data_IF_180279444732
#
_entry.id   IF_180279444732
#
_cell.length_a   1.000
_cell.length_b   1.000
_cell.length_c   1.000
_cell.angle_alpha   90.00
_cell.angle_beta   90.00
_cell.angle_gamma   90.00
#
_symmetry.space_group_name_H-M   'P 1'
#
loop_
_entity.id
_entity.type
_entity.pdbx_description
1 polymer ?
#
# COMPACT_ATOMS: atom_id res chain seq x y z
N UNK A 1 -4.05 -12.29 -5.57
CA UNK A 1 -3.66 -13.70 -5.93
C UNK A 1 -3.26 -14.37 -3.82
N UNK A 2 -2.50 -13.62 -4.09
CA UNK A 2 -1.94 -14.12 -2.50
C UNK A 2 -2.81 -13.87 -0.91
N UNK A 3 -3.09 -12.66 -1.25
CA UNK A 3 -3.70 -11.88 0.06
C UNK A 3 -5.28 -12.72 -0.30
N UNK A 4 -5.95 -12.82 -1.70
CA UNK A 4 -7.59 -13.28 -1.45
C UNK A 4 -7.43 -14.83 -0.62
N UNK A 5 -6.15 -15.63 -1.10
CA UNK A 5 -5.80 -17.16 -0.67
C UNK A 5 -6.02 -16.95 0.70
N UNK A 6 -4.78 -15.78 1.66
CA UNK A 6 -4.98 -15.80 3.11
C UNK A 6 -6.32 -15.19 3.81
N UNK A 7 -6.85 -14.36 2.78
CA UNK A 7 -8.84 -13.98 3.77
C UNK A 7 -9.18 -15.32 3.31
N UNK A 8 -9.34 -16.09 2.04
CA UNK A 8 -10.25 -17.36 2.11
C UNK A 8 -9.75 -18.16 3.27
N UNK A 9 -8.57 -18.63 3.80
CA UNK A 9 -8.61 -19.78 4.83
C UNK A 9 -8.54 -18.89 6.21
N UNK A 10 -8.79 -17.76 6.31
CA UNK A 10 -9.46 -16.78 7.27
C UNK A 10 -10.56 -17.18 7.69
N UNK A 11 -11.64 -17.01 6.77
CA UNK A 11 -12.66 -16.96 6.75
C UNK A 11 -13.13 -18.18 6.82
N UNK A 12 -12.45 -19.30 6.02
CA UNK A 12 -12.93 -20.94 6.52
C UNK A 12 -12.13 -21.35 7.96
N UNK A 13 -11.93 -20.52 8.71
CA UNK A 13 -11.53 -20.65 10.43
C UNK A 13 -10.65 -21.98 10.30
N UNK A 14 -9.89 -22.03 8.95
CA UNK A 14 -9.13 -23.67 9.13
C UNK A 14 -7.48 -23.26 9.54
N UNK A 15 -6.85 -24.02 10.08
CA UNK A 15 -5.34 -23.61 10.69
C UNK A 15 -4.44 -23.52 9.53
N UNK A 16 -3.31 -23.40 9.02
CA UNK A 16 -2.16 -23.29 8.10
C UNK A 16 -1.25 -24.60 8.27
N UNK A 17 -1.25 -25.61 9.19
CA UNK A 17 -0.72 -26.38 9.26
C UNK A 17 -1.68 -27.87 8.72
N UNK A 18 -3.14 -27.61 9.05
CA UNK A 18 -3.91 -28.19 8.65
C UNK A 18 -4.61 -27.72 7.33
N UNK A 19 -4.18 -26.87 6.40
CA UNK A 19 -4.10 -26.69 4.94
C UNK A 19 -3.50 -27.13 4.26
N UNK A 20 -2.06 -27.26 5.01
CA UNK A 20 -0.99 -27.42 4.19
C UNK A 20 -1.05 -29.42 4.19
N UNK A 21 -1.56 -29.81 5.52
CA UNK A 21 -1.94 -31.46 5.43
C UNK A 21 -2.80 -31.51 4.52
N UNK A 22 -3.66 -31.22 4.26
CA UNK A 22 -5.04 -31.88 3.29
C UNK A 22 -4.87 -31.30 1.92
N UNK A 23 -3.83 -29.89 1.51
CA UNK A 23 -3.49 -29.93 0.24
C UNK A 23 -2.38 -30.96 -0.51
N UNK A 24 -1.47 -31.62 0.95
CA UNK A 24 -0.67 -32.49 0.45
C UNK A 24 0.47 -31.42 0.11
N UNK A 25 0.90 -30.30 0.75
CA UNK A 25 1.65 -29.50 0.55
C UNK A 25 2.76 -29.34 1.87
N UNK A 26 3.96 -29.11 2.19
CA UNK A 26 4.95 -28.84 3.13
C UNK A 26 4.70 -27.43 3.81
N UNK A 27 4.21 -27.61 5.35
CA UNK A 27 3.93 -26.52 6.26
C UNK A 27 4.93 -25.46 5.54
N UNK A 28 6.09 -25.63 5.47
CA UNK A 28 7.00 -24.42 4.91
C UNK A 28 6.86 -24.07 3.68
N UNK A 29 6.31 -24.96 2.38
CA UNK A 29 6.09 -24.23 1.19
C UNK A 29 4.88 -23.74 1.07
N UNK A 30 4.06 -23.51 1.98
CA UNK A 30 2.68 -22.92 2.38
C UNK A 30 2.54 -21.63 2.45
N UNK A 31 3.80 -21.45 3.83
CA UNK A 31 4.34 -20.41 4.63
C UNK A 31 4.88 -19.66 3.42
N UNK A 32 6.12 -20.62 2.71
CA UNK A 32 6.79 -19.10 1.75
C UNK A 32 5.99 -18.80 0.57
N UNK A 33 4.86 -19.56 0.27
CA UNK A 33 3.98 -19.01 -1.13
C UNK A 33 2.57 -18.20 0.10
N UNK A 34 2.24 -18.21 1.08
CA UNK A 34 1.84 -17.49 1.63
C UNK A 34 2.21 -16.31 1.39
N UNK A 35 3.38 -16.07 1.82
CA UNK A 35 4.62 -15.53 2.27
C UNK A 35 4.57 -14.29 0.66
N UNK A 36 4.32 -14.90 -0.17
CA UNK A 36 4.80 -14.27 -1.70
C UNK A 36 6.18 -14.31 -2.31
N UNK A 37 6.92 -15.42 -1.43
CA UNK A 37 8.22 -15.68 -2.12
C UNK A 37 7.89 -17.44 -3.27
N UNK A 38 7.36 -17.62 -3.04
CA UNK A 38 6.83 -18.82 -4.04
C UNK A 38 5.58 -18.77 -4.62
N UNK A 39 5.07 -19.12 -6.37
CA UNK A 39 4.26 -18.83 -6.57
C UNK A 39 3.18 -20.05 -6.02
N UNK A 40 2.27 -20.34 -6.31
CA UNK A 40 1.06 -21.38 -5.88
C UNK A 40 0.81 -22.27 -7.09
N UNK A 41 0.85 -23.45 -7.23
CA UNK A 41 0.68 -24.28 -8.38
C UNK A 41 -0.70 -23.91 -8.92
N UNK A 42 -0.83 -24.47 -9.98
CA UNK A 42 -2.63 -24.62 -10.52
C UNK A 42 -3.62 -25.41 -9.67
N UNK A 43 -2.99 -26.78 -9.37
CA UNK A 43 -3.02 -27.69 -8.10
C UNK A 43 -3.41 -27.26 -6.93
N UNK A 44 -2.43 -26.38 -6.15
CA UNK A 44 -2.32 -26.01 -5.00
C UNK A 44 -3.71 -24.64 -4.97
N UNK A 45 -3.63 -24.10 -5.99
CA UNK A 45 -4.53 -23.31 -5.47
C UNK A 45 -5.74 -24.07 -5.77
N UNK A 46 -6.24 -24.49 -6.23
CA UNK A 46 -7.94 -25.66 -6.74
C UNK A 46 -7.66 -26.58 -5.38
N UNK A 47 -6.89 -26.87 -5.15
CA UNK A 47 -7.17 -27.38 -3.69
C UNK A 47 -7.64 -26.71 -2.21
N UNK A 48 -6.89 -25.58 -2.25
CA UNK A 48 -7.31 -24.25 -1.54
C UNK A 48 -8.67 -24.05 -1.69
N UNK A 49 -9.25 -23.70 -2.88
CA UNK A 49 -10.24 -22.96 -3.51
C UNK A 49 -11.61 -24.03 -2.90
N UNK A 50 -11.08 -25.25 -3.22
CA UNK A 50 -12.15 -26.14 -2.55
C UNK A 50 -12.09 -26.70 -1.18
N UNK A 51 -11.16 -26.81 -0.60
CA UNK A 51 -11.30 -26.68 1.18
C UNK A 51 -11.57 -25.37 1.58
N UNK A 52 -11.45 -24.49 0.92
CA UNK A 52 -12.11 -22.66 1.78
C UNK A 52 -13.49 -22.11 1.54
N UNK A 53 -14.23 -23.31 0.35
CA UNK A 53 -15.46 -23.53 -0.38
C UNK A 53 -16.08 -22.01 -1.54
N UNK A 54 -14.46 -21.85 -1.65
CA UNK A 54 -14.67 -20.32 -2.65
C UNK A 54 -14.36 -20.59 -4.08
N UNK A 55 -13.94 -19.99 -5.16
CA UNK A 55 -14.13 -20.53 -6.61
C UNK A 55 -12.27 -20.14 -7.34
N UNK A 56 -11.55 -21.32 -7.84
CA UNK A 56 -10.89 -21.07 -8.45
C UNK A 56 -10.52 -19.50 -9.26
N UNK A 57 -11.29 -19.17 -9.81
CA UNK A 57 -11.67 -17.70 -10.70
C UNK A 57 -11.93 -16.56 -9.31
N UNK A 58 -11.94 -16.79 -8.24
CA UNK A 58 -11.99 -15.46 -7.31
C UNK A 58 -10.63 -15.68 -6.71
N UNK A 59 -10.06 -16.73 -6.33
CA UNK A 59 -8.53 -16.53 -5.70
C UNK A 59 -7.93 -15.76 -6.80
N UNK A 60 -8.09 -16.51 -8.13
CA UNK A 60 -6.68 -16.08 -9.01
C UNK A 60 -6.85 -14.79 -9.50
N UNK A 61 -8.31 -14.41 -9.78
CA UNK A 61 -8.38 -13.06 -10.98
C UNK A 61 -9.28 -11.88 -9.94
N UNK A 62 -9.88 -12.26 -8.85
CA UNK A 62 -10.76 -12.03 -8.20
C UNK A 62 -12.80 -11.22 -8.94
N UNK A 63 -12.83 -12.16 -9.59
CA UNK A 63 -14.21 -12.30 -10.69
C UNK A 63 -14.89 -12.79 -9.62
N UNK A 64 -16.09 -12.80 -9.66
CA UNK A 64 -17.48 -13.81 -9.56
C UNK A 64 -17.44 -13.92 -7.31
N UNK A 65 -18.15 -14.26 -6.90
CA UNK A 65 -18.61 -14.14 -5.68
C UNK A 65 -18.30 -14.59 -4.87
N UNK A 66 -17.74 -13.66 -3.55
CA UNK A 66 -17.38 -13.97 -2.48
C UNK A 66 -18.19 -15.07 -1.73
N UNK A 67 -17.74 -15.51 -0.31
CA UNK A 67 -18.11 -16.67 0.18
C UNK A 67 -19.36 -16.75 0.29
N UNK A 68 -20.14 -17.64 0.20
CA UNK A 68 -21.95 -18.04 0.91
C UNK A 68 -21.36 -17.97 2.37
N UNK A 69 -22.39 -17.03 2.50
CA UNK A 69 -22.47 -17.22 4.12
C UNK A 69 -23.20 -17.73 4.77
N UNK A 70 -22.89 -18.58 5.64
CA UNK A 70 -23.58 -19.65 6.24
C UNK A 70 -24.71 -19.05 6.93
N UNK A 71 -26.03 -19.33 6.56
CA UNK A 71 -27.12 -19.14 7.06
C UNK A 71 -26.99 -20.45 7.89
N UNK A 72 -27.54 -20.64 9.28
CA UNK A 72 -28.33 -21.43 9.84
C UNK A 72 -29.55 -21.71 9.61
N UNK A 73 -29.60 -22.90 8.66
CA UNK A 73 -31.07 -23.76 8.63
C UNK A 73 -31.33 -24.60 9.45
N UNK A 74 -31.89 -24.30 10.54
CA UNK A 74 -32.52 -25.23 11.58
C UNK A 74 -34.06 -25.07 10.92
N UNK A 75 -34.33 -26.55 10.83
CA UNK A 75 -35.82 -27.22 10.47
C UNK A 75 -36.39 -26.83 11.41
N UNK A 76 -37.70 -26.43 11.66
CA UNK A 76 -39.14 -26.89 10.94
C UNK A 76 -39.83 -25.89 11.66
N UNK A 77 -41.32 -26.32 11.77
CA UNK A 77 -42.65 -25.98 10.28
C UNK A 77 -43.46 -25.69 10.81
N UNK A 78 -44.19 -25.14 9.49
CA UNK A 78 -45.59 -25.04 9.62
C UNK A 78 -46.58 -24.23 10.61
N UNK A 79 -47.09 -22.95 10.64
CA UNK A 79 -48.34 -22.79 10.65
C UNK A 79 -49.02 -21.89 9.91
N UNK A 80 -50.06 -21.70 9.56
CA UNK A 80 -50.72 -20.80 8.70
C UNK A 80 -51.23 -20.00 9.42
N UNK A 81 -51.81 -18.73 8.97
CA UNK A 81 -53.25 -17.72 9.01
C UNK A 81 -52.73 -16.23 8.90
N UNK A 82 -53.76 -15.67 7.64
CA UNK A 82 -53.48 -14.31 7.40
C UNK A 82 -54.02 -13.40 8.17
N UNK A 83 -54.10 -11.96 7.41
CA UNK A 83 -54.60 -10.78 7.94
C UNK A 83 -54.20 -9.57 7.84
N UNK A 84 -53.98 -8.44 7.10
CA UNK A 84 -54.38 -7.20 6.89
C UNK A 84 -54.53 -6.37 8.00
N UNK A 85 -53.78 -5.23 7.11
CA UNK A 85 -53.79 -3.61 7.24
C UNK A 85 -53.82 -3.29 8.81
N UNK A 86 -52.72 -1.65 8.55
CA UNK A 86 -52.59 -0.57 8.77
C UNK A 86 -53.03 0.38 9.95
N UNK A 87 -52.35 1.16 10.38
CA UNK A 87 -52.82 2.50 11.09
C UNK A 87 -52.62 2.71 12.77
N UNK A 88 -51.62 3.25 13.29
CA UNK A 88 -51.45 4.43 14.25
C UNK A 88 -52.22 4.70 15.21
N UNK A 89 -51.88 5.37 16.50
CA UNK A 89 -51.01 5.54 17.15
C UNK A 89 -50.82 5.31 18.82
N UNK A 90 -49.64 5.72 19.52
CA UNK A 90 -49.02 5.99 20.98
C UNK A 90 -50.31 6.83 21.74
N UNK A 91 -50.39 6.50 23.20
CA UNK A 91 -49.04 6.79 24.09
C UNK A 91 -49.41 5.92 25.33
N UNK A 92 -48.23 6.35 26.30
CA UNK A 92 -48.27 6.11 27.98
C UNK A 92 -47.26 4.86 28.49
N UNK A 93 -46.08 5.22 28.75
CA UNK A 93 -45.54 5.53 30.27
C UNK A 93 -45.56 4.23 30.99
N UNK A 94 -44.58 3.76 31.06
CA UNK A 94 -43.82 3.22 31.99
C UNK A 94 -42.28 2.96 32.11
N UNK A 95 -42.10 3.55 33.04
CA UNK A 95 -40.48 3.36 33.36
C UNK A 95 -39.59 2.14 33.50
N UNK A 96 -38.46 2.39 32.71
CA UNK A 96 -37.60 0.79 33.59
C UNK A 96 -35.91 1.73 33.62
N UNK A 97 -35.42 1.33 34.65
CA UNK A 97 -34.17 1.89 35.53
C UNK A 97 -33.54 1.99 34.40
N UNK A 98 -32.55 3.41 34.35
CA UNK A 98 -30.91 3.71 34.03
C UNK A 98 -29.81 2.77 34.50
N UNK A 99 -29.42 2.10 33.65
CA UNK A 99 -27.68 1.60 34.30
C UNK A 99 -26.70 2.52 33.58
N UNK A 100 -25.88 2.94 34.24
CA UNK A 100 -24.87 4.27 34.06
C UNK A 100 -23.94 3.25 33.29
N UNK A 101 -23.50 4.60 32.32
CA UNK A 101 -22.37 4.23 31.18
C UNK A 101 -21.32 3.25 31.63
N UNK A 102 -20.64 2.52 30.46
CA UNK A 102 -19.12 2.19 30.04
C UNK A 102 -18.72 3.18 29.13
N UNK A 103 -17.97 3.92 29.24
CA UNK A 103 -17.26 4.37 28.54
C UNK A 103 -16.15 3.98 27.29
N UNK A 104 -16.50 3.75 26.33
CA UNK A 104 -15.23 3.96 25.13
C UNK A 104 -14.34 2.09 25.80
N UNK A 105 -14.95 1.70 24.84
CA UNK A 105 -13.77 0.17 24.15
C UNK A 105 -13.43 0.63 23.09
N UNK A 106 -12.39 1.19 23.19
CA UNK A 106 -11.54 1.74 22.36
C UNK A 106 -11.21 0.10 21.64
N UNK A 107 -11.36 0.41 20.20
CA UNK A 107 -11.30 -0.82 19.17
C UNK A 107 -9.41 -0.96 19.60
N UNK A 108 -9.31 -2.30 19.81
CA UNK A 108 -8.02 -2.51 19.71
C UNK A 108 -7.39 -2.07 18.58
N UNK A 109 -6.24 -1.69 18.16
CA UNK A 109 -5.52 -1.49 17.14
C UNK A 109 -5.71 -2.70 16.07
N UNK A 110 -5.70 -2.25 15.00
CA UNK A 110 -5.76 -3.23 13.89
C UNK A 110 -4.62 -4.11 13.77
N UNK A 111 -4.60 -5.79 14.70
CA UNK A 111 -3.09 -6.39 14.99
C UNK A 111 -2.78 -6.37 13.25
N UNK A 112 -1.54 -6.17 12.43
CA UNK A 112 -1.08 -6.59 11.40
C UNK A 112 -0.71 -8.13 11.71
N UNK A 113 -2.27 -8.38 10.71
CA UNK A 113 -2.33 -10.09 10.86
C UNK A 113 -1.42 -10.10 9.51
N UNK A 114 -0.44 -9.81 9.11
CA UNK A 114 0.27 -10.77 7.88
C UNK A 114 1.37 -10.99 8.78
N UNK A 115 1.83 -10.91 10.20
CA UNK A 115 2.86 -11.22 10.65
C UNK A 115 2.41 -13.02 11.52
N UNK A 116 1.08 -13.18 12.07
CA UNK A 116 0.80 -14.44 12.80
C UNK A 116 1.02 -15.13 11.46
N UNK A 117 1.27 -15.62 10.67
CA UNK A 117 1.07 -16.71 9.23
C UNK A 117 2.10 -17.31 9.22
N UNK A 118 3.40 -16.30 9.51
CA UNK A 118 4.57 -16.25 9.42
C UNK A 118 5.46 -17.77 9.74
N UNK A 119 6.31 -18.21 9.60
CA UNK A 119 6.98 -19.28 10.39
C UNK A 119 8.04 -18.61 11.21
N UNK A 120 8.88 -18.77 11.93
CA UNK A 120 9.57 -18.37 13.01
C UNK A 120 10.81 -17.62 12.11
N UNK A 121 11.28 -18.49 11.19
CA UNK A 121 12.76 -17.73 10.53
C UNK A 121 12.28 -16.80 9.48
N UNK A 122 10.95 -17.03 8.87
CA UNK A 122 10.50 -15.97 8.09
C UNK A 122 10.08 -14.41 9.03
N UNK A 123 9.75 -14.70 10.21
CA UNK A 123 9.67 -13.38 10.75
C UNK A 123 10.34 -12.37 10.93
N UNK A 124 11.81 -13.22 11.88
CA UNK A 124 13.12 -13.13 11.70
C UNK A 124 13.48 -12.28 10.88
N UNK A 125 13.21 -13.11 9.67
CA UNK A 125 14.11 -12.46 8.25
C UNK A 125 13.51 -11.08 8.34
N UNK A 126 12.21 -11.16 8.26
CA UNK A 126 11.42 -9.59 7.97
C UNK A 126 11.70 -8.54 9.22
N UNK A 127 11.88 -8.90 10.14
CA UNK A 127 12.34 -8.13 11.33
C UNK A 127 13.55 -7.91 11.09
N UNK A 128 14.38 -8.86 10.97
CA UNK A 128 16.31 -8.21 10.09
C UNK A 128 16.21 -7.00 9.13
N UNK A 129 15.17 -7.27 8.47
CA UNK A 129 15.38 -6.31 6.95
C UNK A 129 14.74 -4.92 7.55
N UNK A 130 13.66 -5.06 8.37
CA UNK A 130 13.00 -3.76 8.86
C UNK A 130 13.70 -2.89 9.54
N UNK A 131 14.51 -3.87 10.49
CA UNK A 131 15.80 -2.89 11.40
C UNK A 131 16.59 -2.62 10.71
N UNK A 132 17.29 -3.20 9.77
CA UNK A 132 18.68 -2.90 8.64
C UNK A 132 18.13 -1.47 7.98
N UNK A 133 16.84 -1.62 7.56
CA UNK A 133 16.49 -0.69 6.56
C UNK A 133 16.25 0.50 7.58
N UNK A 134 15.40 1.15 8.34
CA UNK A 134 15.45 2.07 9.31
C UNK A 134 17.17 2.42 9.51
N UNK A 135 18.06 1.88 10.27
CA UNK A 135 19.39 2.11 10.52
C UNK A 135 19.98 2.43 9.43
N UNK A 136 19.90 1.74 8.01
CA UNK A 136 20.98 2.58 6.84
C UNK A 136 20.07 3.62 6.62
N UNK A 137 18.73 4.03 6.79
CA UNK A 137 18.54 5.01 6.45
C UNK A 137 19.07 6.57 7.42
N UNK A 138 19.01 5.92 9.01
CA UNK A 138 19.19 7.09 9.95
C UNK A 138 20.62 7.42 10.07
N UNK A 139 21.36 6.11 9.88
CA UNK A 139 22.81 6.09 10.82
C UNK A 139 23.87 6.13 9.49
N UNK A 140 23.16 5.40 8.07
CA UNK A 140 24.18 5.48 6.92
C UNK A 140 25.20 3.64 7.00
N UNK A 141 24.76 3.27 5.69
CA UNK A 141 25.22 1.71 5.80
C UNK A 141 26.70 1.74 6.11
N UNK A 142 27.47 2.38 6.05
CA UNK A 142 28.99 2.15 6.91
C UNK A 142 29.01 1.80 8.52
N UNK A 143 28.05 2.90 8.96
CA UNK A 143 28.53 2.92 10.47
C UNK A 143 27.71 1.91 11.53
N UNK A 144 26.60 1.28 9.96
CA UNK A 144 25.53 0.15 10.99
C UNK A 144 26.52 -1.12 10.61
N UNK A 145 26.49 -1.81 11.74
CA UNK A 145 27.27 -3.00 12.61
C UNK A 145 26.17 -4.40 11.80
N UNK A 146 26.39 -6.04 12.29
CA UNK A 146 25.46 -6.55 11.56
C UNK A 146 24.67 -6.80 13.93
N UNK A 147 25.64 -6.25 14.46
CA UNK A 147 25.52 -6.15 16.01
C UNK A 147 23.94 -5.49 16.37
N UNK A 148 24.71 -4.24 15.47
CA UNK A 148 23.36 -2.92 15.77
C UNK A 148 21.90 -3.66 15.48
N UNK A 149 22.20 -4.27 14.14
CA UNK A 149 21.10 -4.73 13.23
C UNK A 149 20.16 -5.78 14.38
N UNK A 150 20.97 -6.60 14.74
CA UNK A 150 20.71 -8.03 15.43
C UNK A 150 19.77 -7.18 16.94
N UNK A 151 20.74 -6.50 17.84
CA UNK A 151 20.13 -5.51 18.88
C UNK A 151 18.49 -4.66 18.55
N UNK A 152 18.81 -4.30 17.75
CA UNK A 152 17.62 -3.53 16.71
C UNK A 152 16.34 -4.37 16.40
N UNK A 153 16.61 -5.66 16.14
CA UNK A 153 15.92 -6.68 15.65
C UNK A 153 15.27 -7.46 16.71
N UNK A 154 15.97 -7.22 18.11
CA UNK A 154 15.75 -8.45 19.22
C UNK A 154 15.79 -9.54 19.16
N UNK A 155 17.28 -9.95 18.18
CA UNK A 155 17.62 -11.48 17.36
C UNK A 155 19.30 -11.03 18.14
N UNK A 156 19.77 -12.26 18.05
CA UNK A 156 21.42 -12.58 18.47
C UNK A 156 22.08 -12.45 17.04
N UNK A 157 23.54 -11.77 17.02
CA UNK A 157 24.24 -11.68 15.72
C UNK A 157 24.30 -12.91 15.03
N UNK A 158 24.70 -14.39 15.34
CA UNK A 158 24.34 -15.33 14.91
C UNK A 158 22.97 -15.75 13.88
N UNK A 159 21.84 -15.19 14.62
CA UNK A 159 20.67 -15.22 13.92
C UNK A 159 20.08 -14.68 12.51
N UNK A 160 21.13 -13.33 12.78
CA UNK A 160 21.45 -12.08 11.63
C UNK A 160 22.26 -12.88 10.59
N UNK A 161 23.38 -13.10 10.78
CA UNK A 161 24.41 -14.09 10.32
C UNK A 161 23.72 -15.40 9.35
N UNK A 162 22.87 -15.83 9.92
CA UNK A 162 21.91 -17.28 9.66
C UNK A 162 21.55 -16.88 8.29
N UNK A 163 20.84 -15.97 8.60
CA UNK A 163 19.81 -15.03 7.18
C UNK A 163 20.54 -14.39 6.40
N UNK A 164 21.49 -13.66 6.65
CA UNK A 164 22.24 -12.58 6.01
C UNK A 164 23.86 -13.04 6.07
N UNK A 165 24.33 -13.43 5.29
CA UNK A 165 26.21 -14.07 5.02
C UNK A 165 26.75 -12.74 5.04
N UNK A 166 26.18 -11.70 4.31
CA UNK A 166 27.10 -10.61 3.94
C UNK A 166 26.55 -9.70 4.24
N UNK A 167 27.28 -7.93 4.83
CA UNK A 167 26.45 -6.69 4.78
C UNK A 167 25.60 -6.54 3.47
N UNK A 168 25.90 -6.93 1.91
CA UNK A 168 25.76 -6.81 0.70
C UNK A 168 24.61 -6.79 0.42
N UNK A 169 24.09 -8.62 1.11
CA UNK A 169 22.93 -9.00 1.20
C UNK A 169 22.08 -8.82 1.79
N UNK A 170 22.12 -8.45 2.86
CA UNK A 170 20.87 -7.62 3.55
C UNK A 170 20.68 -6.23 3.06
N UNK A 171 21.60 -5.04 2.49
CA UNK A 171 21.57 -4.08 1.83
C UNK A 171 20.43 -4.34 0.85
N UNK A 172 20.74 -5.61 -0.03
CA UNK A 172 19.91 -5.62 -1.42
C UNK A 172 18.51 -5.93 -0.56
N UNK A 173 18.26 -7.06 0.54
CA UNK A 173 16.81 -7.35 0.87
C UNK A 173 16.42 -6.00 1.57
N UNK A 174 16.91 -4.85 2.40
CA UNK A 174 16.47 -3.67 2.90
C UNK A 174 16.09 -3.01 1.63
N UNK A 175 17.00 -2.59 0.40
CA UNK A 175 16.14 -1.93 -0.87
C UNK A 175 15.34 -2.99 -1.75
N UNK A 176 15.27 -3.47 -1.18
CA UNK A 176 13.70 -4.20 -1.46
C UNK A 176 12.52 -4.63 -1.25
N UNK A 177 13.02 -4.39 0.55
CA UNK A 177 11.62 -4.23 1.09
C UNK A 177 11.23 -2.70 1.02
N UNK A 178 12.46 -1.65 0.71
CA UNK A 178 11.45 -0.40 0.45
C UNK A 178 10.77 -0.17 -0.49
N UNK A 179 10.92 -1.53 -1.98
CA UNK A 179 10.08 -1.17 -2.95
C UNK A 179 8.75 -2.18 -2.78
N UNK A 180 8.90 -3.21 -1.51
CA UNK A 180 7.62 -3.94 -0.65
C UNK A 180 6.60 -2.97 -0.04
N UNK A 181 7.19 -2.09 0.51
CA UNK A 181 6.47 -0.71 1.68
C UNK A 181 6.02 0.12 0.26
N UNK A 182 6.11 0.21 -0.19
CA UNK A 182 5.88 1.08 -1.72
C UNK A 182 4.92 0.06 -2.29
N UNK A 183 4.46 -0.57 -2.71
CA UNK A 183 3.55 -1.89 -3.43
C UNK A 183 2.83 -2.32 -2.56
N UNK A 184 2.31 -2.29 -0.98
CA UNK A 184 1.90 -2.34 0.03
C UNK A 184 0.65 -1.26 0.19
N UNK A 185 1.01 -0.26 -0.26
CA UNK A 185 0.05 1.28 -0.50
C UNK A 185 -0.47 0.67 -1.62
N UNK A 186 -1.31 0.75 -1.21
CA UNK A 186 -2.93 -0.37 -1.76
C UNK A 186 -3.26 -0.05 -3.44
N UNK A 187 -2.66 0.82 -4.02
CA UNK A 187 -3.15 1.17 -5.16
C UNK A 187 -2.19 1.11 -6.60
N UNK A 188 -0.88 0.11 -6.36
CA UNK A 188 0.30 -0.10 -7.38
C UNK A 188 -0.38 -1.73 -7.96
N UNK A 189 -1.44 -2.20 -7.41
CA UNK A 189 -1.79 -3.48 -8.14
C UNK A 189 -3.65 -3.51 -9.05
N UNK A 190 -3.83 -2.21 -8.54
CA UNK A 190 -5.15 -1.98 -9.47
C UNK A 190 -4.54 -1.82 -10.79
N UNK A 191 -4.87 -3.21 -11.72
CA UNK A 191 -4.69 -2.61 -12.64
C UNK A 191 -5.90 -2.52 -14.12
N UNK A 192 -6.98 -1.44 -13.40
CA UNK A 192 -7.96 -0.67 -13.75
C UNK A 192 -8.03 0.20 -13.85
N UNK A 193 -6.48 1.26 -13.41
CA UNK A 193 -6.08 2.47 -13.48
C UNK A 193 -4.99 2.64 -14.03
N UNK A 194 -4.13 2.33 -14.81
CA UNK A 194 -2.51 2.80 -14.98
C UNK A 194 -2.43 4.06 -14.52
N UNK A 195 -3.14 5.54 -14.74
CA UNK A 195 -2.58 6.79 -14.72
C UNK A 195 -2.85 6.22 -12.65
N UNK A 196 -3.50 6.05 -12.36
CA UNK A 196 -3.48 6.37 -10.55
C UNK A 196 -2.28 5.63 -9.88
N UNK A 197 -2.24 4.17 -11.08
CA UNK A 197 -0.74 3.83 -10.27
C UNK A 197 0.57 4.47 -10.58
N UNK A 198 0.66 5.17 -11.55
CA UNK A 198 1.82 5.99 -12.22
C UNK A 198 1.83 7.30 -11.20
N UNK A 199 0.88 8.41 -11.05
CA UNK A 199 0.51 9.00 -9.84
C UNK A 199 1.09 9.15 -8.46
N UNK A 200 0.25 7.87 -8.05
CA UNK A 200 0.64 7.31 -6.68
C UNK A 200 1.97 7.01 -6.91
N UNK A 201 2.43 6.21 -7.39
CA UNK A 201 4.35 6.24 -7.85
C UNK A 201 4.77 6.81 -7.87
N UNK A 202 4.38 7.90 -8.42
CA UNK A 202 5.18 9.65 -8.43
C UNK A 202 5.44 10.34 -7.26
N UNK A 203 4.13 10.13 -6.51
CA UNK A 203 4.40 10.97 -5.82
C UNK A 203 4.50 10.35 -4.39
N UNK A 204 4.98 8.78 -4.46
CA UNK A 204 5.45 8.50 -3.33
C UNK A 204 7.07 8.80 -3.20
N UNK A 205 8.18 8.72 -4.95
CA UNK A 205 8.80 8.83 -5.16
C UNK A 205 9.27 10.76 -5.04
N UNK A 206 8.58 11.70 -5.35
CA UNK A 206 8.64 12.75 -4.69
C UNK A 206 9.41 12.96 -3.78
N UNK A 207 9.13 11.95 -2.32
CA UNK A 207 9.65 12.18 -1.02
C UNK A 207 8.49 13.14 -0.15
N UNK A 208 7.20 13.46 -0.66
CA UNK A 208 5.82 13.62 0.00
C UNK A 208 5.64 13.20 0.97
N UNK A 209 6.13 11.71 1.34
CA UNK A 209 5.94 10.92 3.05
C UNK A 209 7.30 11.47 3.93
N UNK A 210 7.24 11.32 4.46
CA UNK A 210 8.10 11.67 5.59
C UNK A 210 8.96 9.93 5.84
N UNK A 211 8.26 9.00 5.61
CA UNK A 211 9.12 7.76 6.00
C UNK A 211 9.48 7.13 4.16
N UNK A 212 8.91 7.74 3.40
CA UNK A 212 9.65 7.60 2.05
C UNK A 212 11.13 8.37 1.84
N UNK A 213 11.54 9.47 2.27
CA UNK A 213 12.32 10.64 2.43
C UNK A 213 13.73 10.13 2.77
N UNK A 214 13.30 9.00 3.91
CA UNK A 214 14.29 8.40 4.82
C UNK A 214 14.41 7.03 3.50
N UNK A 215 13.89 6.59 2.65
CA UNK A 215 14.36 5.77 1.89
C UNK A 215 15.40 6.20 0.61
N UNK A 216 15.33 7.11 0.62
CA UNK A 216 15.88 8.13 -0.30
C UNK A 216 17.55 8.34 0.33
N UNK A 217 17.86 8.38 1.65
CA UNK A 217 19.13 7.79 2.09
C UNK A 217 20.06 7.25 1.75
N UNK A 218 18.98 5.83 1.49
CA UNK A 218 19.47 4.86 1.27
C UNK A 218 20.08 4.86 -0.17
N UNK A 219 18.86 5.28 -1.16
CA UNK A 219 19.38 5.09 -2.36
C UNK A 219 20.62 6.06 -2.58
N UNK A 220 20.72 7.27 -2.06
CA UNK A 220 21.84 8.20 -2.44
C UNK A 220 23.56 7.39 -2.08
N UNK A 221 23.10 6.92 -0.91
CA UNK A 221 24.77 5.85 -0.48
C UNK A 221 24.80 5.04 -1.56
N UNK A 222 23.54 4.65 -1.95
CA UNK A 222 24.05 3.44 -2.74
C UNK A 222 24.61 3.81 -4.20
N UNK A 223 23.95 4.87 -4.69
CA UNK A 223 24.34 5.89 -5.65
C UNK A 223 25.66 5.94 -6.12
N UNK A 224 26.14 6.46 -4.56
CA UNK A 224 27.88 6.77 -4.13
C UNK A 224 28.95 5.89 -4.54
N UNK A 225 28.62 4.61 -3.50
CA UNK A 225 29.17 3.45 -4.13
C UNK A 225 29.17 2.95 -5.45
N UNK A 226 28.20 3.15 -6.10
CA UNK A 226 27.98 2.24 -7.54
C UNK A 226 28.94 3.05 -8.40
N UNK A 227 29.70 4.15 -8.04
CA UNK A 227 30.65 5.23 -8.78
C UNK A 227 31.98 3.87 -8.85
N UNK A 228 31.93 3.48 -7.46
CA UNK A 228 33.64 3.28 -7.49
C UNK A 228 33.42 1.22 -7.28
N UNK A 229 32.01 0.71 -6.74
CA UNK A 229 32.26 -0.54 -6.77
C UNK A 229 31.60 -1.11 -7.67
N UNK A 230 32.06 -2.02 -8.54
CA UNK A 230 31.53 -3.06 -9.63
C UNK A 230 30.09 -3.98 -8.50
N UNK A 231 30.40 -4.29 -7.47
CA UNK A 231 29.33 -5.45 -7.15
C UNK A 231 28.38 -4.35 -6.51
N UNK A 232 28.49 -3.45 -5.92
CA UNK A 232 27.36 -2.36 -5.39
C UNK A 232 26.77 -1.67 -6.50
N UNK A 233 27.19 -1.19 -7.74
CA UNK A 233 26.76 -0.87 -9.07
C UNK A 233 25.74 -2.61 -9.99
N UNK A 234 26.18 -3.57 -9.45
CA UNK A 234 25.59 -4.83 -10.52
C UNK A 234 24.15 -4.96 -9.17
N UNK A 235 24.39 -4.78 -8.05
CA UNK A 235 23.15 -4.91 -7.02
C UNK A 235 22.18 -3.66 -6.85
N UNK A 236 23.08 -2.28 -7.38
CA UNK A 236 21.81 -1.21 -7.60
C UNK A 236 21.39 -1.51 -9.16
N UNK A 237 21.69 -1.74 -9.97
CA UNK A 237 21.04 -2.38 -11.50
C UNK A 237 20.00 -3.28 -11.50
N UNK A 238 20.65 -4.10 -10.65
CA UNK A 238 19.26 -5.33 -10.63
C UNK A 238 18.18 -4.77 -9.91
N UNK A 239 18.37 -4.06 -8.68
CA UNK A 239 17.18 -3.27 -7.81
C UNK A 239 16.43 -2.32 -8.52
N UNK A 240 17.24 -1.43 -9.61
CA UNK A 240 16.44 -0.91 -10.18
C UNK A 240 15.87 -1.03 -11.54
N UNK A 241 16.28 -2.43 -12.12
CA UNK A 241 15.90 -2.99 -13.05
C UNK A 241 14.60 -3.64 -12.57
N UNK A 242 14.11 -4.05 -11.69
CA UNK A 242 12.92 -4.71 -10.89
C UNK A 242 11.88 -3.35 -10.90
N UNK A 243 12.17 -2.28 -11.25
CA UNK A 243 11.37 -0.99 -10.47
C UNK A 243 11.18 -0.44 -11.92
N UNK A 244 11.90 -0.44 -13.50
CA UNK A 244 11.94 -0.08 -14.37
C UNK A 244 10.87 -0.66 -15.02
N UNK A 245 10.83 -2.53 -14.87
CA UNK A 245 10.20 -3.18 -15.75
C UNK A 245 8.82 -2.79 -15.09
N UNK A 246 8.33 -2.82 -13.78
CA UNK A 246 6.95 -2.01 -13.29
C UNK A 246 6.16 -1.11 -14.10
N UNK A 247 6.87 0.30 -14.01
CA UNK A 247 6.95 1.42 -14.71
C UNK A 247 6.62 1.01 -16.07
N UNK A 248 7.27 0.25 -16.84
CA UNK A 248 7.31 0.04 -18.54
C UNK A 248 5.93 -1.05 -18.51
N UNK A 249 5.67 -1.66 -17.72
CA UNK A 249 4.10 -2.36 -17.71
C UNK A 249 3.11 -1.51 -17.84
N UNK A 250 3.09 -0.60 -16.38
CA UNK A 250 2.16 0.74 -16.55
C UNK A 250 1.96 1.54 -17.39
N UNK A 251 3.15 2.19 -18.34
CA UNK A 251 3.13 2.68 -19.15
C UNK A 251 2.78 2.19 -20.62
N UNK A 252 3.63 0.80 -20.76
CA UNK A 252 2.46 0.12 -22.09
C UNK A 252 0.93 -0.20 -22.11
N UNK A 253 0.65 -0.13 -20.37
CA UNK A 253 -0.90 -0.65 -20.20
C UNK A 253 -1.43 0.75 -20.87
N UNK A 254 -0.84 1.70 -20.28
CA UNK A 254 -1.79 3.42 -20.23
C UNK A 254 -1.79 3.66 -21.79
N UNK A 255 -0.79 3.13 -22.66
CA UNK A 255 -0.48 3.54 -23.90
C UNK A 255 -1.67 2.44 -24.78
N UNK A 256 -2.25 1.26 -24.83
CA UNK A 256 -3.09 0.44 -24.98
C UNK A 256 -3.87 1.22 -24.52
N UNK A 257 -4.45 1.66 -23.66
CA UNK A 257 -5.91 2.40 -23.19
C UNK A 257 -6.42 3.50 -23.76
N UNK A 258 -5.55 4.27 -24.13
CA UNK A 258 -5.05 5.86 -24.89
C UNK A 258 -4.62 6.70 -23.92
N UNK A 259 -4.83 6.57 -22.08
CA UNK A 259 -4.50 7.54 -21.57
C UNK A 259 -3.32 7.70 -21.25
N UNK A 260 -1.85 7.41 -21.88
CA UNK A 260 -0.80 7.49 -21.88
C UNK A 260 0.03 7.84 -23.52
N UNK A 261 0.61 8.72 -23.93
CA UNK A 261 1.11 9.33 -25.26
C UNK A 261 1.93 7.91 -25.82
N UNK A 262 1.39 7.47 -27.01
CA UNK A 262 1.82 6.81 -27.96
C UNK A 262 3.91 7.08 -28.00
N UNK A 263 4.77 6.82 -27.77
CA UNK A 263 6.11 6.67 -28.10
C UNK A 263 7.09 5.75 -27.62
N UNK A 264 8.30 5.95 -27.56
CA UNK A 264 9.69 4.42 -27.04
C UNK A 264 8.98 4.44 -25.34
N UNK A 265 8.39 3.59 -25.04
CA UNK A 265 8.38 3.19 -23.86
C UNK A 265 9.48 3.50 -22.73
N UNK A 266 10.52 2.64 -23.40
CA UNK A 266 11.82 2.79 -22.25
C UNK A 266 12.20 4.19 -22.29
N UNK A 267 12.57 5.07 -23.31
CA UNK A 267 12.74 6.36 -23.25
C UNK A 267 11.71 7.42 -22.29
N UNK A 268 10.77 7.07 -22.38
CA UNK A 268 10.22 7.47 -21.46
C UNK A 268 10.28 7.09 -20.06
N UNK A 269 9.80 5.97 -19.69
CA UNK A 269 10.40 5.15 -18.44
C UNK A 269 11.43 5.89 -18.12
N UNK A 270 12.57 6.14 -18.42
CA UNK A 270 13.99 6.47 -18.67
C UNK A 270 14.07 8.23 -17.93
N UNK A 271 13.04 8.50 -18.87
CA UNK A 271 13.45 10.63 -18.50
C UNK A 271 12.33 10.60 -16.63
N UNK A 272 11.17 9.83 -17.18
CA UNK A 272 10.32 9.70 -15.99
C UNK A 272 11.02 9.45 -14.16
N UNK A 273 11.83 8.70 -14.58
CA UNK A 273 12.97 7.81 -13.52
C UNK A 273 13.63 8.88 -13.17
N UNK A 274 14.90 9.72 -14.11
CA UNK A 274 15.58 10.72 -14.00
C UNK A 274 14.83 11.56 -13.43
N UNK A 275 14.23 12.69 -13.45
CA UNK A 275 13.13 13.56 -12.86
C UNK A 275 13.13 13.13 -11.62
N UNK A 276 12.35 11.59 -11.76
CA UNK A 276 11.84 11.40 -10.19
C UNK A 276 13.00 11.57 -9.39
N UNK A 277 14.40 11.02 -9.45
CA UNK A 277 15.54 10.77 -9.28
C UNK A 277 16.20 11.98 -8.49
N UNK A 278 16.14 12.94 -9.72
CA UNK A 278 16.43 14.66 -9.49
C UNK A 278 15.73 14.90 -8.16
N UNK A 279 14.35 14.55 -8.11
CA UNK A 279 13.44 15.60 -6.85
C UNK A 279 13.46 14.85 -5.99
N UNK A 280 14.01 13.51 -5.57
CA UNK A 280 14.66 12.69 -4.62
C UNK A 280 15.91 13.38 -3.88
N UNK A 281 16.78 13.48 -4.66
CA UNK A 281 18.20 13.99 -4.36
C UNK A 281 18.00 15.40 -3.77
N UNK A 282 17.30 16.20 -4.59
CA UNK A 282 17.02 17.59 -3.98
C UNK A 282 16.45 18.09 -2.79
N UNK A 283 15.67 17.06 -2.96
CA UNK A 283 14.87 17.12 -1.42
C UNK A 283 15.51 16.53 -0.16
N UNK A 284 16.40 15.61 -0.58
CA UNK A 284 17.26 14.84 0.76
C UNK A 284 18.33 15.76 1.07
N UNK A 285 19.06 16.11 -0.14
CA UNK A 285 20.02 17.07 0.54
C UNK A 285 19.75 18.14 0.92
N UNK A 286 18.61 19.09 0.99
CA UNK A 286 18.04 20.33 1.11
C UNK A 286 18.57 21.50 0.43
N UNK A 287 19.73 21.26 -0.30
CA UNK A 287 20.68 22.41 -1.60
C UNK A 287 19.84 22.84 -2.56
N UNK A 288 18.27 22.64 -2.22
CA UNK A 288 17.59 23.19 -3.54
C UNK A 288 16.56 23.04 -2.94
N UNK A 289 16.17 23.85 -2.30
CA UNK A 289 14.64 23.63 -1.19
C UNK A 289 13.43 23.26 -2.17
N UNK A 290 12.72 22.43 -1.73
CA UNK A 290 11.98 22.27 -2.87
C UNK A 290 10.45 21.60 -1.82
N UNK A 291 9.31 22.52 -1.53
CA UNK A 291 8.10 21.87 -0.83
C UNK A 291 7.77 20.79 -1.13
N UNK A 292 6.73 20.28 -0.70
CA UNK A 292 5.89 18.85 -0.54
C UNK A 292 4.71 19.45 -1.70
N UNK A 293 4.05 20.73 -1.63
CA UNK A 293 3.33 21.40 -2.90
C UNK A 293 4.21 21.05 -4.08
N UNK A 294 5.16 22.15 -4.18
CA UNK A 294 5.93 22.06 -5.23
C UNK A 294 6.76 20.66 -5.86
N UNK A 295 7.16 19.87 -5.58
CA UNK A 295 7.14 18.17 -6.03
C UNK A 295 6.47 18.04 -6.71
N UNK A 296 5.01 18.20 -6.17
CA UNK A 296 3.66 17.11 -6.62
C UNK A 296 3.46 18.14 -7.81
N UNK A 297 3.25 19.54 -7.85
CA UNK A 297 3.50 20.43 -9.34
C UNK A 297 4.08 19.71 -10.18
N UNK A 298 5.59 19.92 -9.59
CA UNK A 298 6.50 19.64 -10.46
C UNK A 298 6.07 18.07 -11.12
N UNK A 299 5.99 17.48 -10.46
CA UNK A 299 5.10 15.82 -11.15
C UNK A 299 4.75 16.19 -11.50
N UNK A 300 2.74 16.23 -11.25
CA UNK A 300 1.98 16.60 -12.64
C UNK A 300 2.34 17.05 -13.79
N UNK A 301 2.83 18.51 -13.85
CA UNK A 301 3.61 19.16 -14.71
C UNK A 301 4.18 18.34 -16.01
N UNK A 302 5.48 17.48 -14.98
CA UNK A 302 6.11 16.56 -16.29
C UNK A 302 4.82 15.54 -16.73
N UNK A 303 4.66 14.76 -16.25
CA UNK A 303 3.48 13.80 -16.25
C UNK A 303 2.39 14.21 -17.80
N UNK A 304 1.81 15.19 -17.32
CA UNK A 304 0.86 16.23 -17.98
C UNK A 304 1.82 16.27 -19.37
N UNK A 305 3.18 17.09 -19.22
CA UNK A 305 3.82 17.97 -20.67
C UNK A 305 4.51 16.55 -21.17
N UNK A 306 5.03 15.45 -20.69
CA UNK A 306 5.32 14.42 -21.48
C UNK A 306 4.92 12.68 -21.20
N UNK A 307 3.77 12.52 -20.49
CA UNK A 307 3.57 11.26 -20.62
C UNK A 307 1.78 11.26 -20.89
N UNK A 308 1.56 11.87 -20.06
CA UNK A 308 -0.58 12.05 -20.71
C UNK A 308 -0.73 12.28 -21.67
N UNK A 309 -2.02 11.67 -22.54
CA UNK A 309 -2.55 12.58 -23.56
C UNK A 309 -3.52 13.64 -22.95
N UNK A 310 -3.46 14.46 -23.85
CA UNK A 310 -4.30 15.50 -23.33
C UNK A 310 -5.74 15.75 -22.59
N UNK A 311 -6.45 14.63 -22.82
CA UNK A 311 -7.76 14.33 -22.19
C UNK A 311 -7.76 14.36 -20.83
N UNK A 312 -6.29 13.68 -20.81
CA UNK A 312 -6.15 12.60 -19.04
C UNK A 312 -5.69 13.66 -18.76
N UNK A 313 -4.89 14.92 -19.00
CA UNK A 313 -4.51 15.85 -18.22
C UNK A 313 -5.81 17.01 -18.10
N UNK A 314 -6.98 17.03 -18.83
CA UNK A 314 -7.90 18.29 -18.58
C UNK A 314 -8.84 17.50 -17.31
N UNK A 315 -8.57 16.27 -17.18
CA UNK A 315 -9.81 15.54 -16.66
C UNK A 315 -9.00 15.55 -14.83
N UNK A 316 -7.89 15.59 -14.84
CA UNK A 316 -7.14 15.57 -13.78
C UNK A 316 -7.14 16.96 -13.24
N UNK A 317 -7.06 17.79 -14.00
CA UNK A 317 -6.82 19.27 -13.80
C UNK A 317 -8.53 19.86 -13.16
N UNK A 318 -9.59 18.77 -13.71
CA UNK A 318 -10.93 19.18 -13.10
C UNK A 318 -11.32 18.46 -11.75
N UNK A 319 -10.56 17.46 -11.22
CA UNK A 319 -10.34 16.74 -10.06
C UNK A 319 -9.81 17.38 -9.13
N UNK A 320 -8.72 17.71 -9.31
CA UNK A 320 -7.88 18.71 -8.45
C UNK A 320 -8.38 20.04 -7.89
N UNK A 321 -9.75 20.73 -9.11
CA UNK A 321 -9.99 22.13 -8.26
C UNK A 321 -11.06 22.03 -7.23
N UNK A 322 -10.26 23.00 -6.11
CA UNK A 322 -11.12 23.09 -4.92
C UNK A 322 -12.94 22.98 -5.47
N UNK A 323 -13.65 22.20 -4.64
CA UNK A 323 -14.91 22.52 -4.87
C UNK A 323 -15.40 23.74 -3.68
N UNK A 324 -15.48 24.68 -4.36
CA UNK A 324 -15.91 26.26 -4.10
C UNK A 324 -17.58 26.22 -3.99
N UNK A 325 -17.62 25.28 -2.57
CA UNK A 325 -18.73 25.87 -1.65
C UNK A 325 -18.99 26.81 -0.87
N UNK A 326 -18.68 27.64 -1.34
CA UNK A 326 -19.21 29.14 -0.94
C UNK A 326 -19.74 30.18 -1.55
N UNK A 327 -21.09 29.50 -2.48
CA UNK A 327 -21.56 31.45 -2.38
C UNK A 327 -23.00 31.10 -2.10
N UNK A 328 -23.35 31.51 -1.12
CA UNK A 328 -24.72 31.82 -1.05
C UNK A 328 -24.85 33.53 -0.83
N UNK A 329 -25.28 34.06 -1.92
CA UNK A 329 -25.64 35.44 -1.55
C UNK A 329 -26.69 35.73 -1.44
N UNK A 330 -27.33 35.79 -0.08
CA UNK A 330 -28.79 36.57 0.60
C UNK A 330 -28.15 37.03 1.93
N UNK A 331 -27.82 38.59 2.11
CA UNK A 331 -29.20 39.22 2.23
C UNK A 331 -28.56 39.99 3.22
N UNK A 332 -28.15 41.07 3.73
CA UNK A 332 -28.29 42.19 4.58
C UNK A 332 -28.06 43.70 4.35
N UNK A 333 -29.70 44.25 4.57
CA UNK A 333 -29.81 45.67 3.88
C UNK A 333 -31.06 46.84 5.18
N UNK A 334 -30.10 46.80 6.03
CA UNK A 334 -30.41 47.72 7.25
C UNK A 334 -29.43 48.60 7.64
N UNK A 335 -29.43 50.13 7.79
CA UNK A 335 -29.94 51.21 6.85
C UNK A 335 -29.22 52.35 7.35
N UNK A 336 -29.24 53.54 7.29
CA UNK A 336 -28.60 54.61 7.24
C UNK A 336 -28.41 55.33 8.57
N UNK A 337 -27.55 56.17 9.60
CA UNK A 337 -27.49 57.38 9.62
C UNK A 337 -25.83 57.25 10.52
N UNK A 338 -25.78 58.86 10.28
CA UNK A 338 -24.96 59.75 11.29
C UNK A 338 -23.29 59.30 11.41
N UNK A 339 -23.06 60.70 10.43
CA UNK A 339 -21.75 61.43 10.92
C UNK A 339 -21.93 61.49 12.10
N UNK A 340 -20.55 61.79 13.07
CA UNK A 340 -20.12 63.92 12.83
C UNK A 340 -18.79 63.14 13.15
N UNK A 341 -17.82 63.97 11.90
CA UNK A 341 -16.34 64.74 12.43
C UNK A 341 -16.42 65.88 13.31
N UNK A 342 -15.48 65.98 14.18
CA UNK A 342 -14.03 65.74 14.05
C UNK A 342 -13.39 66.22 15.52
N UNK A 343 -11.83 66.82 15.16
CA UNK A 343 -10.87 66.61 16.25
C UNK A 343 -11.04 66.24 17.76
N UNK A 344 -9.48 65.74 17.86
CA UNK A 344 -7.97 66.71 17.93
C UNK A 344 -6.95 65.71 17.66
#
# INVERSE_FOLDING_TARGET
>A
MVIRVRDAIKTAGINHSEVARQIGLDASKLSKSLAGTRNFRVEEISRIAELTEVSTDWLTTGRTAGPPRRGHASQSPENVHSGSAAVDPSPDGRDMPTIPGHSDSAEPPAVDLTQEWMSKGTRNRVRIIAAAWELYADLGIDKVRTEDVARAAGLTTSAVNYHFRTKDQLLQAALRYSLDIIAETRHLNDRADPLAVLRHFARLHAGVDAKIRRVWSIWLQCWARAVTDENARANLTAVYGEWLDMITTVIDSGQRSGVIRTGDTSLMVKSLSIFIDGLGVARSTEHMPITDDEALMMLEHYLSAHILTGTASDEAARNEAPTDDTRNPQSDRVAMAGRPEPTS
#
